data_IF_347189622202
#
_entry.id   IF_347189622202
#
_cell.length_a   1.000
_cell.length_b   1.000
_cell.length_c   1.000
_cell.angle_alpha   90.00
_cell.angle_beta   90.00
_cell.angle_gamma   90.00
#
_symmetry.space_group_name_H-M   'P 1'
#
loop_
_entity.id
_entity.type
_entity.pdbx_description
1 polymer ?
#
# COMPACT_ATOMS: atom_id res chain seq x y z
N UNK A 1 -15.74 21.86 20.94
CA UNK A 1 -16.89 21.00 20.14
C UNK A 1 -17.19 19.91 20.87
N UNK A 2 -18.52 19.90 21.21
CA UNK A 2 -19.06 18.73 22.13
C UNK A 2 -19.10 17.11 21.39
N UNK A 3 -18.67 16.28 21.57
CA UNK A 3 -18.60 14.72 21.40
C UNK A 3 -20.24 14.77 20.87
N UNK A 4 -20.40 13.85 20.14
CA UNK A 4 -22.12 12.85 20.14
C UNK A 4 -22.23 11.67 21.20
N UNK A 5 -23.37 11.45 21.79
CA UNK A 5 -23.30 10.21 23.02
C UNK A 5 -22.60 9.32 22.41
N UNK A 6 -22.90 9.45 20.53
CA UNK A 6 -21.98 8.27 20.29
C UNK A 6 -20.80 8.15 20.54
N UNK A 7 -20.27 8.89 19.84
CA UNK A 7 -18.99 9.09 19.88
C UNK A 7 -18.14 8.83 20.97
N UNK A 8 -18.90 9.31 21.92
CA UNK A 8 -18.24 9.13 23.46
C UNK A 8 -18.50 7.33 23.86
N UNK A 9 -19.53 6.83 23.21
CA UNK A 9 -19.43 5.79 23.91
C UNK A 9 -18.49 4.51 22.73
N UNK A 10 -18.13 5.04 21.32
CA UNK A 10 -16.93 4.64 20.60
C UNK A 10 -15.71 4.67 21.52
N UNK A 11 -15.89 6.03 21.51
CA UNK A 11 -14.39 6.02 22.51
C UNK A 11 -13.95 5.48 23.34
N UNK A 12 -15.08 4.87 24.46
CA UNK A 12 -14.78 4.40 26.01
C UNK A 12 -14.93 2.79 25.27
N UNK A 13 -15.23 2.40 24.42
CA UNK A 13 -15.34 0.99 23.88
C UNK A 13 -13.86 0.69 23.37
N UNK A 14 -13.40 1.91 22.77
CA UNK A 14 -11.80 1.64 22.00
C UNK A 14 -11.18 1.89 23.45
N UNK A 15 -11.40 2.29 24.38
CA UNK A 15 -10.36 2.84 25.49
C UNK A 15 -10.03 1.08 26.58
N UNK A 16 -11.38 0.96 26.22
CA UNK A 16 -11.82 -0.61 27.09
C UNK A 16 -10.74 -1.73 26.67
N UNK A 17 -10.65 -1.68 25.34
CA UNK A 17 -10.38 -2.63 23.94
C UNK A 17 -8.74 -2.33 24.62
N UNK A 18 -8.47 -1.54 24.50
CA UNK A 18 -7.13 -1.31 24.29
C UNK A 18 -6.74 -1.16 26.14
N UNK A 19 -7.23 -0.91 26.56
CA UNK A 19 -7.12 -0.85 28.16
C UNK A 19 -6.98 -2.93 28.37
N UNK A 20 -7.89 -3.27 28.04
CA UNK A 20 -8.24 -5.15 28.08
C UNK A 20 -6.69 -5.75 27.65
N UNK A 21 -6.25 -5.35 26.36
CA UNK A 21 -5.18 -5.61 25.67
C UNK A 21 -4.23 -5.52 26.47
N UNK A 22 -3.78 -4.48 27.11
CA UNK A 22 -2.47 -3.80 27.85
C UNK A 22 -2.47 -4.39 29.03
N UNK A 23 -3.63 -5.17 29.35
CA UNK A 23 -3.73 -5.78 31.25
C UNK A 23 -3.59 -7.17 30.60
N UNK A 24 -3.70 -7.51 29.49
CA UNK A 24 -3.72 -9.37 29.16
C UNK A 24 -2.72 -9.59 28.24
N UNK A 25 -1.63 -8.70 27.94
CA UNK A 25 -0.23 -8.89 27.03
C UNK A 25 0.59 -7.83 27.96
N UNK A 26 0.55 -7.44 29.25
CA UNK A 26 1.33 -6.88 29.70
C UNK A 26 2.36 -7.26 30.10
N UNK A 27 2.50 -8.74 30.30
CA UNK A 27 3.56 -9.70 30.17
C UNK A 27 4.57 -9.17 29.37
N UNK A 28 4.23 -9.47 28.34
CA UNK A 28 4.59 -9.71 26.50
C UNK A 28 5.10 -8.32 26.08
N UNK A 29 4.25 -7.24 26.56
CA UNK A 29 4.20 -5.93 26.63
C UNK A 29 5.92 -5.39 27.96
N UNK A 30 5.99 -5.66 28.89
CA UNK A 30 7.31 -5.73 29.81
C UNK A 30 8.29 -6.00 29.10
N UNK A 31 8.51 -7.22 28.60
CA UNK A 31 9.07 -8.10 27.93
C UNK A 31 9.78 -7.64 26.62
N UNK A 32 8.73 -6.59 25.79
CA UNK A 32 9.34 -5.80 24.71
C UNK A 32 9.86 -4.72 25.17
N UNK A 33 9.75 -4.07 26.35
CA UNK A 33 10.47 -3.08 27.14
C UNK A 33 12.04 -3.28 27.34
N UNK A 34 12.10 -4.69 28.32
CA UNK A 34 13.03 -5.10 28.65
C UNK A 34 14.24 -5.48 27.42
N UNK A 35 13.40 -5.52 25.99
CA UNK A 35 14.52 -6.21 25.16
C UNK A 35 14.73 -4.98 24.24
N UNK A 36 14.18 -4.07 24.25
CA UNK A 36 14.31 -2.85 23.75
C UNK A 36 15.09 -1.74 24.52
N UNK A 37 15.19 -2.06 25.78
CA UNK A 37 16.73 -1.28 26.91
C UNK A 37 17.87 -1.97 26.64
N UNK A 38 17.79 -3.28 25.43
CA UNK A 38 19.39 -3.67 25.27
C UNK A 38 19.37 -3.51 23.66
N UNK A 39 18.53 -2.87 23.01
CA UNK A 39 19.02 -2.43 21.60
C UNK A 39 19.78 -1.07 21.58
N UNK A 40 19.96 -1.20 20.35
CA UNK A 40 20.73 0.25 19.37
C UNK A 40 19.78 1.03 19.34
N UNK A 41 19.61 2.10 19.64
CA UNK A 41 18.33 2.90 19.70
C UNK A 41 19.08 3.89 18.33
N UNK A 42 20.43 3.57 18.20
CA UNK A 42 20.65 4.81 16.81
C UNK A 42 19.48 4.35 15.98
N UNK A 43 20.07 2.54 15.75
CA UNK A 43 19.31 2.03 14.59
C UNK A 43 17.97 1.78 14.73
N UNK A 44 17.00 2.20 16.14
CA UNK A 44 15.72 2.18 16.11
C UNK A 44 15.13 3.72 15.67
N UNK A 45 15.94 4.79 15.99
CA UNK A 45 15.95 6.01 15.42
C UNK A 45 16.48 6.50 13.82
N UNK A 46 16.97 5.85 13.08
CA UNK A 46 16.91 5.53 11.39
C UNK A 46 16.02 5.02 11.03
N UNK A 47 15.42 3.87 11.42
CA UNK A 47 14.45 2.54 11.06
C UNK A 47 12.95 3.89 11.61
N UNK A 48 12.99 4.55 12.09
CA UNK A 48 11.92 5.57 12.18
C UNK A 48 11.86 6.77 11.36
N UNK A 49 13.34 6.78 10.97
CA UNK A 49 13.49 8.00 10.11
C UNK A 49 13.22 7.81 8.60
N UNK A 50 13.48 5.77 8.46
CA UNK A 50 12.93 5.31 6.89
C UNK A 50 11.74 5.00 6.91
N UNK A 51 10.75 4.47 8.23
CA UNK A 51 9.61 4.68 7.92
C UNK A 51 8.90 6.03 7.71
N UNK A 52 9.41 6.76 8.09
CA UNK A 52 8.92 8.35 7.47
C UNK A 52 9.26 8.70 6.10
N UNK A 53 10.63 8.51 5.47
CA UNK A 53 10.52 8.77 4.34
C UNK A 53 9.60 7.09 3.37
N UNK A 54 9.47 6.52 3.65
CA UNK A 54 8.71 5.69 3.20
C UNK A 54 6.75 6.69 2.52
N UNK A 55 6.15 7.13 3.33
CA UNK A 55 5.04 8.60 3.36
C UNK A 55 5.36 9.66 2.80
N UNK A 56 6.43 10.03 2.71
CA UNK A 56 6.81 11.08 2.00
C UNK A 56 7.47 10.50 0.72
N UNK A 57 7.63 9.58 0.49
CA UNK A 57 7.67 9.40 -1.25
C UNK A 57 6.82 8.65 -2.09
N UNK A 58 5.73 7.89 -0.54
CA UNK A 58 4.02 8.13 -1.55
C UNK A 58 3.34 9.89 -1.40
N UNK A 59 3.54 10.64 -0.99
CA UNK A 59 3.22 11.54 -0.67
C UNK A 59 3.77 12.18 -2.06
N UNK A 60 4.81 12.05 -2.54
CA UNK A 60 5.69 12.32 -3.35
C UNK A 60 5.44 11.72 -4.88
N UNK A 61 4.81 10.66 -5.32
CA UNK A 61 4.03 9.34 -5.78
C UNK A 61 3.41 10.55 -6.58
N UNK A 62 2.10 10.71 -5.18
CA UNK A 62 0.75 11.44 -5.73
C UNK A 62 0.95 12.93 -5.82
N UNK A 63 1.94 13.79 -5.60
CA UNK A 63 2.39 15.00 -5.52
C UNK A 63 2.76 15.20 -7.17
N UNK A 64 3.66 14.24 -7.98
CA UNK A 64 3.77 14.01 -9.24
C UNK A 64 2.70 13.44 -10.27
N UNK A 65 1.95 12.69 -9.86
CA UNK A 65 1.24 12.19 -10.62
C UNK A 65 -0.43 13.13 -10.88
N UNK A 66 -0.64 14.46 -9.40
CA UNK A 66 -1.07 15.24 -9.67
C UNK A 66 -1.01 16.62 -10.70
N UNK A 67 0.63 16.61 -10.95
CA UNK A 67 1.45 17.84 -11.78
C UNK A 67 0.77 17.61 -13.46
N UNK A 68 0.97 15.96 -13.73
CA UNK A 68 0.66 15.48 -14.92
C UNK A 68 -0.30 16.21 -15.47
N UNK A 69 -1.27 16.44 -14.69
CA UNK A 69 -2.95 16.78 -14.89
C UNK A 69 -3.10 18.27 -14.36
N UNK A 70 -2.06 19.12 -14.72
CA UNK A 70 -1.56 20.40 -13.67
C UNK A 70 -2.18 21.02 -12.48
N UNK A 71 -2.61 19.97 -12.25
CA UNK A 71 -2.86 20.29 -10.44
C UNK A 71 -2.03 20.12 -9.53
N UNK A 72 -1.55 21.56 -8.79
CA UNK A 72 -0.48 21.65 -7.45
C UNK A 72 -1.68 21.63 -6.36
N UNK A 73 -1.17 20.61 -5.22
CA UNK A 73 -1.37 20.27 -3.79
C UNK A 73 -0.07 20.11 -3.13
N UNK A 74 -0.56 21.20 -1.94
CA UNK A 74 0.56 21.66 -1.30
C UNK A 74 1.23 19.81 -0.73
N UNK A 75 2.45 19.49 -0.91
CA UNK A 75 3.18 18.32 -0.27
C UNK A 75 2.53 17.95 1.40
N UNK A 76 2.99 18.98 2.22
CA UNK A 76 2.08 18.88 3.36
C UNK A 76 0.42 18.52 3.79
N UNK A 77 -0.11 18.74 2.83
CA UNK A 77 -1.35 18.30 2.72
C UNK A 77 -1.36 16.70 2.07
N UNK A 78 -0.79 16.70 1.38
CA UNK A 78 -0.38 15.14 0.62
C UNK A 78 0.14 14.02 1.70
N UNK A 79 0.74 14.80 2.44
CA UNK A 79 1.52 13.74 3.72
C UNK A 79 0.41 13.48 4.37
N UNK A 80 -0.34 14.39 5.24
CA UNK A 80 -1.43 14.36 5.71
C UNK A 80 -2.31 13.43 5.74
N UNK A 81 -3.09 13.28 4.19
CA UNK A 81 -3.59 12.68 3.27
C UNK A 81 -3.37 10.77 3.16
N UNK A 82 -1.68 11.36 3.00
CA UNK A 82 -1.39 9.63 2.80
C UNK A 82 -1.56 8.48 4.34
N UNK A 83 -0.84 9.31 5.12
CA UNK A 83 -0.71 9.14 6.21
C UNK A 83 -2.27 8.45 6.96
N UNK A 84 -3.23 8.85 6.57
CA UNK A 84 -4.41 8.82 6.94
C UNK A 84 -5.14 7.71 6.18
N UNK A 85 -4.68 7.49 4.77
CA UNK A 85 -5.04 6.62 3.70
C UNK A 85 -4.59 5.53 4.26
N UNK A 86 -3.04 5.76 4.11
CA UNK A 86 -3.03 3.85 5.22
C UNK A 86 -3.29 3.53 5.97
N UNK A 87 -3.74 4.93 7.16
CA UNK A 87 -4.18 3.87 8.54
C UNK A 87 -5.74 3.32 8.53
N UNK A 88 -6.42 4.25 7.21
CA UNK A 88 -7.95 3.58 7.24
C UNK A 88 -7.65 2.26 5.98
N UNK A 89 -6.61 1.83 5.36
CA UNK A 89 -6.18 0.54 4.68
C UNK A 89 -5.79 -0.75 5.82
N UNK A 90 -5.25 0.26 6.79
CA UNK A 90 -4.60 -1.03 7.96
C UNK A 90 -6.00 -1.63 8.87
N UNK A 91 -7.02 -0.50 9.14
CA UNK A 91 -8.19 -0.91 9.37
C UNK A 91 -9.40 -1.28 9.06
N UNK A 92 -9.45 -0.95 7.20
CA UNK A 92 -10.29 -1.60 6.55
C UNK A 92 -9.42 -2.62 5.40
N UNK A 93 -9.30 -3.79 5.46
CA UNK A 93 -8.16 -4.73 4.77
C UNK A 93 -9.44 -4.99 3.65
N UNK A 94 -9.46 -3.79 2.65
CA UNK A 94 -10.01 -4.07 1.01
C UNK A 94 -9.14 -3.60 0.04
N UNK A 95 -7.74 -3.85 -0.19
CA UNK A 95 -7.05 -4.08 -0.65
C UNK A 95 -6.40 -2.75 -1.37
N UNK A 96 -6.29 -1.84 -0.55
CA UNK A 96 -5.88 -0.09 -0.80
C UNK A 96 -7.13 0.28 -1.57
N UNK A 97 -8.75 -0.18 -1.85
CA UNK A 97 -9.90 0.34 -1.95
C UNK A 97 -10.23 1.62 -1.11
N UNK A 98 -10.63 1.72 -0.21
CA UNK A 98 -10.46 3.16 0.56
C UNK A 98 -9.98 3.99 0.39
N UNK A 99 -8.68 3.91 -0.08
CA UNK A 99 -8.73 5.03 -0.54
C UNK A 99 -8.41 5.93 -1.51
N UNK A 100 -9.19 5.64 -2.51
CA UNK A 100 -10.28 6.04 -3.43
C UNK A 100 -11.12 7.14 -3.11
N UNK A 101 -12.09 6.79 -2.43
CA UNK A 101 -13.15 7.46 -2.13
C UNK A 101 -13.01 8.46 -0.96
N UNK A 102 -11.60 8.40 -0.41
CA UNK A 102 -11.32 9.06 1.28
C UNK A 102 -10.45 9.99 0.34
N UNK A 103 -9.38 9.77 -0.56
CA UNK A 103 -9.16 10.61 -1.27
C UNK A 103 -9.99 11.77 -2.23
N UNK A 104 -10.13 10.88 -3.05
CA UNK A 104 -11.75 11.80 -3.52
C UNK A 104 -12.13 12.81 -3.23
N UNK A 105 -12.61 12.64 -2.01
CA UNK A 105 -13.62 13.16 -1.25
C UNK A 105 -12.59 14.69 -0.58
N UNK A 106 -11.61 14.08 -0.03
CA UNK A 106 -10.64 15.40 0.79
C UNK A 106 -9.78 16.18 -0.63
N UNK A 107 -9.70 16.03 -1.74
CA UNK A 107 -9.20 16.76 -2.57
C UNK A 107 -9.59 16.92 -3.17
N UNK A 108 -11.34 17.04 -3.20
CA UNK A 108 -12.24 17.81 -4.09
C UNK A 108 -12.45 19.54 -3.23
N UNK A 109 -12.08 19.70 -2.44
CA UNK A 109 -12.03 20.95 -1.81
C UNK A 109 -10.97 21.84 -2.43
N UNK A 110 -9.56 21.03 -3.18
CA UNK A 110 -8.64 21.49 -4.34
C UNK A 110 -8.83 21.94 -5.68
N UNK A 111 -10.60 21.56 -5.93
CA UNK A 111 -11.10 21.53 -6.95
C UNK A 111 -10.34 20.27 -8.05
N UNK A 112 -10.15 19.09 -7.63
CA UNK A 112 -9.59 18.11 -8.44
C UNK A 112 -10.47 17.22 -8.41
N UNK A 113 -10.35 17.10 -9.65
CA UNK A 113 -11.83 15.79 -10.24
C UNK A 113 -11.62 14.80 -9.44
N UNK A 114 -12.60 14.18 -9.41
CA UNK A 114 -12.50 12.92 -9.16
C UNK A 114 -12.19 11.34 -9.60
N UNK A 115 -12.27 11.61 -11.18
CA UNK A 115 -11.49 10.88 -11.91
C UNK A 115 -10.10 10.74 -11.75
N UNK A 116 -9.73 12.00 -12.07
CA UNK A 116 -8.40 12.21 -11.85
C UNK A 116 -7.49 11.73 -10.74
N UNK A 117 -8.08 12.23 -9.83
CA UNK A 117 -7.58 11.71 -8.29
C UNK A 117 -7.87 10.61 -7.65
N UNK A 118 -8.65 9.65 -8.09
CA UNK A 118 -8.97 7.85 -7.96
C UNK A 118 -8.20 7.57 -9.42
N UNK A 119 -7.68 8.16 -10.71
CA UNK A 119 -6.76 7.60 -11.35
C UNK A 119 -4.98 7.58 -10.72
N UNK A 120 -5.23 8.78 -9.39
CA UNK A 120 -3.56 9.27 -9.05
C UNK A 120 -2.97 7.59 -8.42
N UNK A 121 -4.51 7.38 -7.17
CA UNK A 121 -4.08 6.52 -6.50
C UNK A 121 -4.18 5.00 -7.04
N UNK A 122 -4.85 4.81 -8.07
CA UNK A 122 -4.56 3.79 -9.15
C UNK A 122 -3.08 3.66 -10.00
N UNK A 123 -2.71 4.76 -10.68
CA UNK A 123 -1.24 4.53 -11.04
C UNK A 123 -0.34 5.03 -10.09
N UNK A 124 -0.25 5.19 -8.93
CA UNK A 124 0.35 4.70 -7.87
C UNK A 124 0.36 4.04 -7.28
N UNK A 125 -0.50 2.80 -6.93
CA UNK A 125 -0.40 1.58 -6.79
C UNK A 125 -0.48 1.01 -7.62
N UNK A 126 -0.07 0.74 -9.02
CA UNK A 126 0.85 0.04 -9.86
C UNK A 126 2.00 0.43 -10.29
N UNK A 127 2.38 1.44 -9.66
CA UNK A 127 4.04 1.57 -9.74
C UNK A 127 4.70 1.14 -8.78
N UNK A 128 4.29 1.23 -7.71
CA UNK A 128 4.40 0.35 -6.42
C UNK A 128 4.76 -1.02 -6.92
N UNK A 129 3.27 -1.54 -7.43
CA UNK A 129 2.94 -2.81 -7.87
C UNK A 129 3.92 -3.63 -8.92
N UNK A 130 4.45 -2.55 -9.69
CA UNK A 130 5.68 -3.01 -10.35
C UNK A 130 7.32 -3.30 -10.02
N UNK A 131 6.80 -2.14 -8.74
CA UNK A 131 8.75 -2.32 -8.09
C UNK A 131 8.35 -3.19 -7.30
N UNK A 132 7.77 -3.80 -6.60
CA UNK A 132 7.41 -4.94 -5.77
C UNK A 132 7.50 -6.35 -6.36
N UNK A 133 6.97 -6.67 -7.47
CA UNK A 133 6.90 -7.50 -8.28
C UNK A 133 8.23 -7.94 -8.80
N UNK A 134 8.92 -6.52 -9.30
CA UNK A 134 10.36 -6.87 -9.73
C UNK A 134 11.40 -7.60 -8.42
N UNK A 135 11.29 -6.41 -6.81
CA UNK A 135 11.73 -7.20 -6.11
C UNK A 135 11.29 -8.61 -5.63
N UNK A 136 10.18 -9.16 -6.02
CA UNK A 136 9.57 -10.39 -5.99
C UNK A 136 10.63 -11.77 -6.54
N UNK A 137 10.21 -10.92 -7.90
CA UNK A 137 11.06 -11.79 -8.92
C UNK A 137 12.71 -11.91 -8.76
N UNK A 138 13.16 -11.29 -8.26
CA UNK A 138 14.96 -10.90 -8.12
C UNK A 138 15.12 -12.02 -6.77
N UNK A 139 13.94 -12.08 -5.34
CA UNK A 139 13.96 -12.50 -3.95
C UNK A 139 13.93 -13.98 -4.53
N UNK A 140 12.29 -14.55 -5.61
CA UNK A 140 12.83 -15.91 -5.92
C UNK A 140 13.95 -16.36 -6.63
N UNK A 141 14.29 -15.59 -7.49
CA UNK A 141 15.49 -16.18 -8.06
C UNK A 141 16.52 -16.21 -7.73
N UNK A 142 17.06 -15.38 -6.58
CA UNK A 142 17.85 -15.87 -5.41
C UNK A 142 18.26 -17.26 -4.92
N UNK A 143 16.89 -16.80 -4.65
CA UNK A 143 16.50 -18.50 -3.20
C UNK A 143 16.94 -19.45 -4.12
N UNK A 144 15.92 -19.30 -5.73
CA UNK A 144 16.72 -21.09 -6.82
C UNK A 144 17.74 -21.20 -6.79
N UNK A 145 18.40 -20.08 -7.17
CA UNK A 145 20.24 -20.22 -7.73
C UNK A 145 20.69 -20.07 -6.01
N UNK A 146 20.54 -19.89 -4.81
CA UNK A 146 21.84 -19.65 -4.19
C UNK A 146 21.40 -20.51 -2.76
N UNK A 147 20.55 -20.76 -2.99
CA UNK A 147 19.99 -21.99 -1.52
C UNK A 147 19.84 -23.24 -1.94
N UNK A 148 20.00 -23.81 -1.37
CA UNK A 148 20.00 -25.45 -1.28
C UNK A 148 18.93 -26.02 -1.17
N UNK A 149 17.77 -26.16 -1.83
CA UNK A 149 16.21 -26.44 -1.57
C UNK A 149 16.09 -27.70 -1.94
N UNK A 150 15.06 -28.16 -1.52
CA UNK A 150 14.24 -29.70 -1.78
C UNK A 150 13.71 -29.64 -3.14
N UNK A 151 13.28 -30.94 -3.78
CA UNK A 151 12.91 -30.59 -4.95
C UNK A 151 11.49 -29.59 -5.10
N UNK A 152 10.50 -30.18 -3.86
CA UNK A 152 9.41 -29.86 -3.66
C UNK A 152 9.09 -27.91 -3.19
N UNK A 153 10.51 -27.44 -2.54
CA UNK A 153 10.26 -26.02 -2.56
C UNK A 153 10.81 -25.37 -3.34
N UNK A 154 11.63 -26.35 -4.47
CA UNK A 154 12.14 -25.27 -6.38
C UNK A 154 10.91 -25.83 -6.89
N UNK A 155 10.31 -26.49 -6.87
CA UNK A 155 8.63 -26.40 -7.58
C UNK A 155 8.38 -25.33 -7.04
N UNK A 156 7.55 -25.15 -5.81
CA UNK A 156 7.16 -24.35 -5.23
C UNK A 156 6.75 -22.50 -5.83
N UNK A 157 8.37 -22.26 -5.55
CA UNK A 157 9.07 -20.88 -5.78
C UNK A 157 8.99 -20.49 -7.38
N UNK A 158 9.85 -22.16 -8.29
CA UNK A 158 9.40 -21.58 -9.86
C UNK A 158 8.14 -21.45 -10.35
N UNK A 159 6.97 -21.93 -9.70
CA UNK A 159 5.61 -21.72 -10.07
C UNK A 159 5.34 -20.14 -9.39
N UNK A 160 5.82 -20.00 -8.61
CA UNK A 160 5.27 -18.30 -7.89
C UNK A 160 6.51 -17.30 -8.36
N UNK A 161 7.81 -18.05 -9.38
CA UNK A 161 8.68 -17.14 -10.22
C UNK A 161 7.69 -16.64 -11.58
N UNK A 162 6.99 -17.77 -12.30
CA UNK A 162 6.33 -17.57 -12.88
C UNK A 162 5.05 -17.18 -13.11
N UNK A 163 4.49 -16.81 -12.10
CA UNK A 163 2.83 -16.62 -11.28
C UNK A 163 3.91 -14.68 -11.48
N UNK A 164 4.56 -14.48 -11.02
CA UNK A 164 5.14 -13.16 -10.78
C UNK A 164 5.35 -12.50 -12.11
N UNK A 165 5.81 -13.06 -12.87
CA UNK A 165 6.62 -12.74 -14.13
C UNK A 165 5.41 -12.36 -15.22
N UNK A 166 4.54 -13.20 -15.17
CA UNK A 166 3.07 -12.91 -15.68
C UNK A 166 2.20 -12.01 -15.28
N UNK A 167 2.46 -11.87 -13.83
CA UNK A 167 1.38 -10.81 -13.26
C UNK A 167 2.34 -9.50 -13.98
N UNK A 168 3.50 -9.55 -13.71
CA UNK A 168 4.48 -8.06 -14.42
C UNK A 168 4.26 -7.82 -16.19
N UNK A 169 4.06 -9.11 -16.62
CA UNK A 169 3.78 -8.70 -18.01
C UNK A 169 2.73 -8.12 -18.24
N UNK A 170 1.18 -9.00 -17.31
CA UNK A 170 -0.08 -8.52 -17.30
C UNK A 170 -0.02 -7.01 -16.95
N UNK A 171 0.60 -6.48 -16.37
CA UNK A 171 0.75 -4.79 -15.49
C UNK A 171 1.17 -4.27 -16.61
N UNK A 172 2.28 -4.63 -17.41
CA UNK A 172 3.05 -3.77 -18.44
C UNK A 172 2.22 -4.02 -19.55
N UNK A 173 1.50 -5.11 -20.14
CA UNK A 173 0.66 -5.32 -20.87
C UNK A 173 -0.77 -4.18 -20.45
N UNK A 174 -1.50 -3.81 -19.31
CA UNK A 174 -2.32 -2.88 -18.93
C UNK A 174 -1.63 -1.80 -19.18
N UNK A 175 -0.69 -1.67 -18.68
CA UNK A 175 -0.30 -0.29 -19.17
C UNK A 175 -0.16 0.32 -20.19
N UNK A 176 0.68 -0.61 -21.33
CA UNK A 176 0.01 -0.19 -22.72
C UNK A 176 -1.22 -0.48 -23.39
N UNK A 177 -1.85 -1.12 -22.91
CA UNK A 177 -3.50 -1.14 -23.86
C UNK A 177 -3.88 -0.30 -23.06
N UNK A 178 -4.55 0.83 -23.45
CA UNK A 178 -5.44 1.66 -22.65
C UNK A 178 -6.70 0.98 -23.10
N UNK A 179 -7.13 0.52 -24.06
CA UNK A 179 -8.44 -0.04 -24.48
C UNK A 179 -9.17 -1.07 -23.32
N UNK A 180 -7.91 -2.03 -23.13
CA UNK A 180 -8.36 -3.20 -22.01
C UNK A 180 -8.27 -2.51 -20.49
N UNK A 181 -7.44 -1.48 -20.14
CA UNK A 181 -7.38 -0.58 -18.81
C UNK A 181 -9.05 -0.01 -18.76
N UNK A 182 -9.82 0.48 -19.85
CA UNK A 182 -10.93 1.23 -19.80
C UNK A 182 -11.84 0.11 -19.96
N UNK A 183 -12.19 -0.67 -20.76
CA UNK A 183 -12.67 -2.29 -20.65
C UNK A 183 -12.58 -2.31 -18.98
N UNK A 184 -12.11 -2.94 -18.47
CA UNK A 184 -11.88 -3.15 -16.86
C UNK A 184 -12.33 -2.20 -15.68
N UNK A 185 -12.06 -0.85 -15.94
CA UNK A 185 -12.44 0.45 -15.51
C UNK A 185 -14.17 0.01 -15.60
N UNK A 186 -14.79 0.11 -16.62
CA UNK A 186 -15.63 0.05 -17.15
C UNK A 186 -16.51 -1.54 -16.12
N UNK A 187 -15.95 -2.33 -16.38
CA UNK A 187 -15.94 -3.55 -15.47
C UNK A 187 -16.72 -3.31 -14.22
N UNK A 188 -15.22 -3.04 -13.48
CA UNK A 188 -15.61 -2.10 -12.14
C UNK A 188 -16.39 -1.12 -11.57
N UNK A 189 -16.60 -0.29 -12.92
CA UNK A 189 -17.89 0.46 -12.19
C UNK A 189 -19.01 0.16 -12.92
N UNK A 190 -19.59 -1.04 -13.48
CA UNK A 190 -20.67 -1.75 -13.51
C UNK A 190 -21.02 -2.60 -12.40
N UNK A 191 -19.87 -3.60 -11.62
CA UNK A 191 -19.74 -4.37 -10.41
C UNK A 191 -19.79 -3.37 -9.52
N UNK A 192 -19.14 -2.53 -9.31
CA UNK A 192 -19.92 -1.68 -8.11
C UNK A 192 -21.03 -0.98 -7.96
N UNK A 193 -21.71 -0.46 -9.17
CA UNK A 193 -22.91 -0.25 -9.40
C UNK A 193 -23.89 -0.93 -8.82
N UNK A 194 -23.63 -2.37 -9.05
CA UNK A 194 -24.33 -3.37 -8.99
C UNK A 194 -24.43 -4.15 -7.55
N UNK A 195 -23.36 -3.75 -6.87
CA UNK A 195 -23.30 -3.98 -5.79
C UNK A 195 -23.91 -2.87 -4.64
N UNK A 196 -23.86 -1.29 -5.24
CA UNK A 196 -24.46 -0.07 -4.55
C UNK A 196 -25.97 -1.05 -4.76
N UNK A 197 -27.17 -1.33 -5.83
CA UNK A 197 -28.19 -1.84 -6.11
C UNK A 197 -28.62 -3.10 -5.12
N UNK A 198 -27.48 -3.84 -5.35
CA UNK A 198 -27.90 -5.08 -4.02
C UNK A 198 -27.97 -4.75 -2.90
N UNK A 199 -26.94 -3.62 -2.45
CA UNK A 199 -27.40 -3.22 -0.61
C UNK A 199 -28.72 -1.82 -0.64
N UNK A 200 -28.93 -1.61 -1.39
CA UNK A 200 -30.40 -0.77 -1.44
C UNK A 200 -29.44 0.38 -0.89
N UNK A 201 -28.50 1.19 -1.17
CA UNK A 201 -28.41 2.18 -0.55
C UNK A 201 -29.09 3.64 -0.70
N UNK A 202 -29.79 4.28 -0.39
CA UNK A 202 -31.33 4.82 -0.91
C UNK A 202 -30.28 6.13 -1.45
N UNK A 203 -29.30 6.56 -2.31
CA UNK A 203 -28.55 7.52 -2.44
C UNK A 203 -28.98 7.37 -4.08
N UNK A 204 -29.63 7.85 -4.55
CA UNK A 204 -29.53 7.95 -6.45
C UNK A 204 -28.58 7.94 -6.81
N UNK A 205 -28.00 7.05 -7.45
CA UNK A 205 -26.78 6.84 -8.04
C UNK A 205 -27.08 7.95 -9.64
N UNK A 206 -26.93 9.01 -9.06
CA UNK A 206 -26.97 10.18 -10.86
C UNK A 206 -26.01 9.27 -11.79
N UNK A 207 -26.59 9.27 -12.85
CA UNK A 207 -26.31 8.33 -13.95
C UNK A 207 -24.95 9.57 -14.69
N UNK A 208 -25.01 10.46 -14.52
CA UNK A 208 -24.86 11.82 -14.64
C UNK A 208 -23.74 12.24 -14.22
N UNK A 209 -23.32 11.62 -12.58
CA UNK A 209 -21.83 11.90 -11.91
C UNK A 209 -21.24 10.41 -12.31
N UNK A 210 -21.67 9.41 -12.39
CA UNK A 210 -21.05 8.48 -13.07
C UNK A 210 -20.45 8.61 -14.51
N UNK A 211 -21.18 9.48 -15.17
CA UNK A 211 -20.32 9.30 -16.84
C UNK A 211 -19.13 10.64 -16.66
N UNK A 212 -19.31 11.69 -15.95
CA UNK A 212 -18.39 12.54 -15.81
C UNK A 212 -17.08 11.94 -15.15
N UNK A 213 -17.20 11.45 -13.99
CA UNK A 213 -16.09 10.55 -13.13
C UNK A 213 -15.48 9.35 -14.08
N UNK A 214 -16.43 8.83 -15.08
CA UNK A 214 -15.56 8.48 -16.16
C UNK A 214 -14.78 8.57 -17.35
N UNK A 215 -15.77 9.90 -17.16
CA UNK A 215 -14.73 10.68 -18.48
C UNK A 215 -13.75 11.81 -17.89
N UNK A 216 -13.77 12.05 -16.91
CA UNK A 216 -12.73 12.35 -16.03
C UNK A 216 -11.21 11.43 -15.96
N UNK A 217 -11.76 10.44 -15.32
CA UNK A 217 -10.75 9.61 -15.60
C UNK A 217 -10.21 9.35 -16.90
N UNK A 218 -10.74 8.67 -17.95
CA UNK A 218 -10.40 8.56 -19.09
C UNK A 218 -9.53 9.78 -19.71
N UNK A 219 -9.62 10.93 -19.32
CA UNK A 219 -8.85 12.58 -19.86
C UNK A 219 -7.35 12.44 -18.92
N UNK A 220 -7.83 12.07 -17.77
CA UNK A 220 -6.54 11.69 -17.03
C UNK A 220 -5.94 10.30 -18.13
N UNK A 221 -6.22 9.15 -18.04
CA UNK A 221 -5.22 8.06 -19.35
C UNK A 221 -4.73 8.71 -20.21
N UNK A 222 -5.00 9.37 -20.87
CA UNK A 222 -4.86 10.41 -21.88
C UNK A 222 -3.99 11.23 -21.55
N UNK A 223 -3.69 11.84 -20.68
CA UNK A 223 -3.10 13.17 -19.80
C UNK A 223 -1.87 11.88 -19.91
N UNK A 224 -1.50 10.96 -18.71
CA UNK A 224 -0.43 10.31 -18.61
C UNK A 224 0.01 9.80 -19.71
N UNK A 225 -0.56 8.89 -20.85
CA UNK A 225 -0.17 8.62 -22.08
C UNK A 225 1.05 9.77 -23.16
N UNK A 226 0.54 11.41 -22.61
CA UNK A 226 1.13 11.73 -23.76
C UNK A 226 2.37 12.80 -22.86
N UNK A 227 2.60 12.27 -21.21
CA UNK A 227 3.83 12.45 -19.94
C UNK A 227 4.38 11.36 -19.65
N UNK A 228 4.17 10.09 -20.72
CA UNK A 228 4.86 8.74 -20.11
C UNK A 228 6.67 8.89 -19.48
N UNK A 229 7.41 10.21 -19.55
CA UNK A 229 8.69 10.28 -19.08
C UNK A 229 8.44 11.15 -17.78
N UNK A 230 7.44 12.09 -17.82
CA UNK A 230 6.70 12.10 -16.52
C UNK A 230 6.62 11.08 -15.30
N UNK A 231 6.41 9.86 -15.48
CA UNK A 231 5.99 8.63 -14.86
C UNK A 231 7.35 8.41 -14.07
N UNK A 232 8.64 8.69 -14.54
CA UNK A 232 9.83 8.24 -13.87
C UNK A 232 10.45 8.25 -12.52
N UNK A 233 10.01 10.03 -12.20
CA UNK A 233 9.94 10.17 -11.04
C UNK A 233 9.18 9.67 -10.01
N UNK A 234 7.99 9.45 -10.38
CA UNK A 234 6.52 8.84 -9.78
C UNK A 234 7.27 7.01 -9.39
N UNK A 235 8.03 6.63 -10.66
CA UNK A 235 8.60 5.08 -10.34
C UNK A 235 9.70 5.14 -9.70
N UNK A 236 10.75 6.11 -9.43
CA UNK A 236 12.10 6.12 -8.59
C UNK A 236 11.33 6.37 -7.10
N UNK A 237 10.15 7.54 -6.87
CA UNK A 237 10.07 6.99 -5.69
C UNK A 237 9.25 5.84 -5.02
N UNK A 238 8.52 5.29 -5.93
CA UNK A 238 8.28 4.19 -5.52
C UNK A 238 9.25 2.90 -5.59
N UNK A 239 10.48 2.96 -5.75
CA UNK A 239 11.41 2.39 -5.60
C UNK A 239 12.59 2.49 -4.11
N UNK A 240 12.21 4.02 -4.32
CA UNK A 240 12.51 4.65 -2.59
C UNK A 240 11.60 4.16 -1.59
N UNK A 241 10.48 4.03 -1.87
CA UNK A 241 9.22 3.65 -0.77
C UNK A 241 9.61 2.25 -0.52
N UNK A 242 9.84 1.22 -1.35
CA UNK A 242 10.14 0.20 -0.66
C UNK A 242 11.08 0.22 -0.33
N UNK A 243 12.37 0.60 -1.02
CA UNK A 243 14.34 0.33 -0.25
C UNK A 243 13.80 0.76 0.98
N UNK A 244 12.73 2.12 1.14
CA UNK A 244 12.85 2.39 2.90
C UNK A 244 11.95 1.47 4.07
N UNK A 245 11.39 0.37 3.14
CA UNK A 245 10.72 -0.16 4.06
C UNK A 245 11.66 -1.63 4.28
N UNK A 246 12.61 -2.05 3.44
CA UNK A 246 13.61 -2.47 3.57
C UNK A 246 14.55 -2.60 4.43
N UNK A 247 15.51 -1.16 4.15
CA UNK A 247 16.19 -0.67 5.01
C UNK A 247 15.69 -0.53 6.33
N UNK A 248 14.61 0.04 6.83
CA UNK A 248 13.90 0.02 8.06
C UNK A 248 13.70 -1.67 8.44
N UNK A 249 13.82 -2.48 8.06
CA UNK A 249 13.28 -3.97 8.36
C UNK A 249 15.03 -4.40 8.72
N UNK A 250 15.85 -3.68 8.24
CA UNK A 250 17.50 -4.61 8.38
C UNK A 250 17.68 -3.72 9.45
N UNK A 251 17.39 -2.29 9.58
CA UNK A 251 18.21 -1.62 11.23
C UNK A 251 17.37 -1.98 12.04
N UNK A 252 15.92 -2.85 12.09
CA UNK A 252 15.20 -3.09 13.40
C UNK A 252 16.93 -4.60 13.48
N UNK A 253 16.88 -5.23 12.45
CA UNK A 253 17.76 -6.30 12.97
C UNK A 253 19.11 -5.86 13.33
N UNK A 254 19.57 -4.75 12.76
CA UNK A 254 20.34 -4.27 13.74
C UNK A 254 20.87 -3.48 14.78
N UNK A 255 19.60 -3.30 15.58
CA UNK A 255 19.38 -2.84 16.78
C UNK A 255 19.48 -3.64 17.81
N UNK A 256 19.36 -5.20 17.54
CA UNK A 256 19.66 -6.22 18.14
C UNK A 256 20.77 -6.57 18.34
N UNK A 257 21.94 -6.30 17.22
CA UNK A 257 23.33 -6.44 17.03
C UNK A 257 23.25 -7.34 15.68
N UNK A 258 22.00 -7.85 15.54
CA UNK A 258 22.36 -9.14 14.33
C UNK A 258 22.71 -8.72 12.99
N UNK A 259 23.66 -8.79 12.66
CA UNK A 259 24.51 -9.25 10.99
C UNK A 259 23.68 -9.85 10.22
N UNK A 260 21.86 -9.57 9.48
CA UNK A 260 22.13 -10.42 8.80
C UNK A 260 22.06 -10.18 7.34
N UNK A 261 22.60 -10.53 6.48
CA UNK A 261 22.91 -10.43 5.09
C UNK A 261 21.90 -9.70 4.23
N UNK A 262 21.83 -7.92 3.45
CA UNK A 262 21.00 -7.56 3.05
C UNK A 262 20.03 -8.43 1.86
N UNK A 263 20.66 -9.84 1.38
CA UNK A 263 19.36 -10.55 0.48
C UNK A 263 18.61 -11.31 1.20
N UNK A 264 19.01 -11.68 2.47
CA UNK A 264 18.10 -12.47 2.94
C UNK A 264 16.32 -11.75 3.81
N UNK A 265 16.89 -10.87 3.90
CA UNK A 265 16.12 -9.40 4.57
C UNK A 265 15.24 -8.95 3.57
N UNK A 266 15.42 -8.39 1.89
CA UNK A 266 14.95 -8.51 1.13
C UNK A 266 14.10 -9.82 0.73
N UNK A 267 14.43 -11.29 0.61
CA UNK A 267 13.78 -12.10 0.46
C UNK A 267 12.37 -12.53 1.68
N UNK A 268 12.83 -12.01 2.50
CA UNK A 268 11.79 -12.41 3.99
C UNK A 268 10.55 -11.11 4.01
N UNK A 269 11.70 -10.37 3.79
CA UNK A 269 10.49 -8.69 3.36
C UNK A 269 9.37 -9.10 2.43
N UNK A 270 9.68 -9.33 1.00
CA UNK A 270 9.15 -9.48 0.04
C UNK A 270 8.15 -10.51 0.07
N UNK A 271 8.42 -11.66 0.68
CA UNK A 271 7.78 -13.14 0.89
C UNK A 271 6.61 -12.73 1.75
N UNK A 272 7.07 -12.07 2.92
CA UNK A 272 5.79 -11.96 4.30
C UNK A 272 4.70 -10.87 3.45
N UNK A 273 5.36 -9.81 2.69
CA UNK A 273 3.99 -9.35 1.82
C UNK A 273 3.24 -9.94 1.01
N UNK A 274 3.89 -11.20 0.50
CA UNK A 274 3.03 -11.99 -0.41
C UNK A 274 1.90 -13.01 0.73
N UNK A 275 2.56 -13.44 1.86
CA UNK A 275 1.68 -14.25 2.60
C UNK A 275 1.01 -13.43 3.39
N UNK A 276 1.08 -12.02 3.72
CA UNK A 276 0.04 -11.20 4.21
C UNK A 276 -1.27 -10.61 3.05
N UNK A 277 -0.69 -10.53 1.86
CA UNK A 277 -1.48 -10.47 0.86
C UNK A 277 -2.64 -11.66 0.99
N UNK A 278 -2.33 -12.67 0.76
CA UNK A 278 -2.90 -14.30 0.75
C UNK A 278 -3.78 -14.00 2.08
N UNK A 279 -3.17 -13.79 3.10
CA UNK A 279 -4.04 -13.72 4.54
C UNK A 279 -5.42 -12.81 4.64
N UNK A 280 -5.17 -11.50 4.34
CA UNK A 280 -6.04 -10.65 3.87
C UNK A 280 -6.54 -10.27 5.58
N UNK A 281 -5.58 -10.91 6.33
CA UNK A 281 -5.95 -10.62 8.55
C UNK A 281 -4.85 -8.87 8.55
N UNK A 282 -6.01 -7.78 9.28
CA UNK A 282 -5.32 -6.84 9.23
C UNK A 282 -3.94 -6.87 10.07
N UNK A 283 -3.32 -5.92 9.22
CA UNK A 283 -2.04 -6.27 8.92
C UNK A 283 -1.30 -5.97 10.68
N UNK A 284 -1.05 -6.58 11.14
CA UNK A 284 -0.49 -6.63 12.57
C UNK A 284 -0.54 -7.65 13.78
N UNK A 285 -1.74 -9.09 13.18
CA UNK A 285 -0.98 -10.36 13.77
C UNK A 285 -1.46 -11.23 13.32
N UNK A 286 0.15 -12.46 14.11
CA UNK A 286 0.58 -13.43 13.63
C UNK A 286 1.29 -13.61 12.20
N UNK A 287 0.63 -12.50 11.37
CA UNK A 287 1.72 -13.44 9.66
C UNK A 287 2.65 -12.63 9.67
N UNK A 288 3.40 -11.53 10.46
CA UNK A 288 4.64 -11.36 10.40
C UNK A 288 5.80 -12.39 11.17
N UNK A 289 4.99 -12.68 12.31
CA UNK A 289 5.54 -13.37 13.04
C UNK A 289 5.68 -15.17 13.05
N UNK A 290 4.61 -15.55 12.10
CA UNK A 290 4.93 -16.97 11.49
C UNK A 290 5.88 -16.77 10.11
N UNK A 291 5.55 -15.88 9.39
CA UNK A 291 6.01 -15.82 7.91
C UNK A 291 7.78 -15.75 8.37
N UNK A 292 8.45 -15.37 9.49
CA UNK A 292 9.79 -14.76 9.62
C UNK A 292 10.27 -16.05 10.54
N UNK A 293 9.50 -16.82 11.33
CA UNK A 293 10.00 -18.23 12.32
C UNK A 293 10.24 -19.37 10.94
#
# INVERSE_FOLDING_TARGET
>A
MKLTKFQKFTIIIILAIITALIITKFSELMEIIHILKKTNWVFIVIALMLQSLTYLALAGIYSHLLKIFDHRVSFKKLCKLVVTSTLLNQIFPSAGLVSIPFMTSSLKKDKIDKGKTALTVAVGTMLIGTIFLTCLAISVTYLLVAVDLSGQQKNVLSILLILTVCAGGFLYYLSKNHSLLGKIIALVSKALTKLYKFFKIKKSLDTAKISLFVEEFYLGVDAIKKNKTKLLVPLLLAAVFFLSDILTLYCIFLSFGLKVKLGFIVVSFVLTDVVGFIVAVPTGLGVFEVSMA
#
